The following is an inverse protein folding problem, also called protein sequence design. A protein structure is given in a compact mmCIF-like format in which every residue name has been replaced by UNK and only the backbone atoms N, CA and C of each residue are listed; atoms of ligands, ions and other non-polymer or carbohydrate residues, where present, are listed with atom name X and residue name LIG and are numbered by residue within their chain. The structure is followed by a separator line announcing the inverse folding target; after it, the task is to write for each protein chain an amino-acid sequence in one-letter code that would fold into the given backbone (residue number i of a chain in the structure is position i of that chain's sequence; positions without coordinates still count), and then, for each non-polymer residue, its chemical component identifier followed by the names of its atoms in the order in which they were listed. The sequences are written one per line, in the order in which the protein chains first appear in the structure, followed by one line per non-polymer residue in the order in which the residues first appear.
data_IF_683659791079
#
_entry.id   IF_683659791079
#
_cell.length_a   1.000
_cell.length_b   1.000
_cell.length_c   1.000
_cell.angle_alpha   90.00
_cell.angle_beta   90.00
_cell.angle_gamma   90.00
#
_symmetry.space_group_name_H-M   'P 1'
#
loop_
_entity.id
_entity.type
_entity.pdbx_description
1 polymer ?
#
# COMPACT_ATOMS: atom_id res chain seq x y z
N UNK A 1 -11.26 -1.75 10.86
CA UNK A 1 -10.63 -3.09 10.27
C UNK A 1 -8.94 -3.23 10.86
N UNK A 2 -8.15 -3.86 11.69
CA UNK A 2 -6.88 -4.43 11.88
C UNK A 2 -6.18 -4.78 10.57
N UNK A 3 -5.13 -4.22 10.33
CA UNK A 3 -4.12 -4.57 9.29
C UNK A 3 -2.69 -3.73 9.60
N UNK A 4 -1.88 -3.76 8.75
CA UNK A 4 -0.31 -3.65 8.92
C UNK A 4 -0.18 -2.38 8.14
N UNK A 5 0.88 -1.52 8.59
CA UNK A 5 1.38 -0.29 7.73
C UNK A 5 2.44 -0.69 6.94
N UNK A 6 2.28 -0.22 5.30
CA UNK A 6 3.12 -1.21 4.75
C UNK A 6 4.32 -0.63 4.24
N UNK A 7 4.73 0.73 5.18
CA UNK A 7 5.89 1.90 4.70
C UNK A 7 6.98 1.29 4.97
N UNK A 8 7.93 0.54 5.77
CA UNK A 8 8.96 0.06 6.09
C UNK A 8 9.41 -1.05 6.57
N UNK A 9 8.80 -2.29 6.50
CA UNK A 9 8.84 -3.57 7.01
C UNK A 9 8.43 -4.27 8.28
N UNK A 10 8.97 -2.90 9.29
CA UNK A 10 8.64 -3.11 10.95
C UNK A 10 7.64 -3.95 10.91
N UNK A 11 6.86 -3.82 10.59
CA UNK A 11 5.06 -4.66 10.76
C UNK A 11 4.33 -3.98 11.67
N UNK A 12 4.09 -2.62 12.01
CA UNK A 12 3.62 -1.84 12.95
C UNK A 12 1.91 -2.22 12.15
N UNK A 13 0.92 -2.65 13.84
CA UNK A 13 -0.79 -2.84 13.93
C UNK A 13 -1.43 -1.25 13.54
N UNK A 14 -2.07 -1.52 12.85
CA UNK A 14 -2.71 -0.53 12.44
C UNK A 14 -4.41 -0.62 12.68
N UNK A 15 -4.86 -0.34 13.17
CA UNK A 15 -6.74 -0.21 13.28
C UNK A 15 -7.35 1.01 12.00
N UNK A 16 -7.75 0.95 10.85
CA UNK A 16 -8.42 1.31 9.62
C UNK A 16 -9.97 1.61 9.84
N UNK A 17 -10.15 2.54 9.79
CA UNK A 17 -12.18 2.84 9.25
C UNK A 17 -12.29 4.16 8.93
N UNK A 18 -13.08 4.46 8.09
CA UNK A 18 -14.00 5.97 7.92
C UNK A 18 -12.87 6.61 7.56
N UNK A 19 -11.62 6.61 6.79
CA UNK A 19 -10.50 7.12 6.16
C UNK A 19 -9.57 7.46 7.28
N UNK A 20 -9.72 7.26 8.41
CA UNK A 20 -8.94 7.32 9.76
C UNK A 20 -7.94 6.17 9.50
N UNK A 21 -6.51 6.38 10.02
CA UNK A 21 -5.59 5.13 10.60
C UNK A 21 -5.50 5.66 11.66
N UNK A 22 -5.29 4.75 12.67
CA UNK A 22 -4.76 4.93 13.90
C UNK A 22 -3.69 3.53 14.46
N UNK A 23 -2.90 3.92 15.24
CA UNK A 23 -2.12 2.79 15.70
C UNK A 23 -2.50 1.61 16.75
N UNK A 24 -2.61 0.25 16.62
CA UNK A 24 -3.59 -0.72 17.31
C UNK A 24 -2.35 -0.76 18.51
N UNK A 25 -3.16 -0.34 19.52
CA UNK A 25 -2.87 -0.41 21.03
C UNK A 25 -2.06 -1.82 21.49
N UNK A 26 -3.59 -2.75 20.95
CA UNK A 26 -2.83 -4.37 21.90
C UNK A 26 -1.28 -5.12 20.45
N UNK A 27 -1.16 -4.05 19.67
CA UNK A 27 -0.02 -5.04 18.46
C UNK A 27 1.76 -4.84 19.34
N UNK A 28 1.91 -6.16 19.09
CA UNK A 28 2.89 -6.05 19.94
C UNK A 28 4.24 -5.44 19.63
N UNK A 29 4.85 -5.05 18.29
CA UNK A 29 5.64 -4.14 17.41
C UNK A 29 5.10 -2.59 17.91
N UNK A 30 4.72 -2.14 18.23
CA UNK A 30 4.28 -0.66 18.04
C UNK A 30 2.96 0.12 19.29
N UNK A 31 2.71 -1.24 19.94
CA UNK A 31 1.75 -0.79 20.98
C UNK A 31 0.61 0.48 21.02
N UNK A 32 0.34 0.96 19.61
CA UNK A 32 -0.46 1.94 19.55
C UNK A 32 0.31 3.39 18.76
N UNK A 33 1.99 2.75 18.61
CA UNK A 33 2.27 4.15 18.50
C UNK A 33 2.48 3.99 17.03
N UNK A 34 2.52 5.57 16.16
CA UNK A 34 3.30 5.33 15.16
C UNK A 34 4.48 6.20 14.60
N UNK A 35 4.68 6.01 13.58
CA UNK A 35 6.17 7.42 13.15
C UNK A 35 5.82 7.99 12.15
N UNK A 36 6.40 9.45 11.67
CA UNK A 36 5.20 10.03 10.76
C UNK A 36 4.83 9.66 9.91
N UNK A 37 5.28 8.23 8.78
CA UNK A 37 4.69 7.97 7.90
C UNK A 37 4.04 7.22 8.56
N UNK A 38 3.51 6.65 9.23
CA UNK A 38 2.47 5.95 9.62
C UNK A 38 1.20 7.00 9.76
N UNK A 39 1.35 7.50 10.74
CA UNK A 39 0.63 8.51 11.03
C UNK A 39 -0.14 9.67 9.62
N UNK A 40 0.81 9.47 8.63
CA UNK A 40 0.00 10.56 7.65
C UNK A 40 -0.32 9.25 6.17
N UNK A 41 -0.29 7.97 6.96
CA UNK A 41 -0.57 7.02 5.93
C UNK A 41 -2.19 7.05 5.22
N UNK A 42 -2.96 7.51 5.71
CA UNK A 42 -4.35 8.00 5.40
C UNK A 42 -4.03 9.05 4.00
N UNK A 43 -3.43 9.88 3.96
CA UNK A 43 -3.16 11.25 3.20
C UNK A 43 -2.33 10.69 1.90
N UNK A 44 -1.87 9.51 2.38
CA UNK A 44 -1.57 9.42 1.16
C UNK A 44 -2.42 7.68 0.21
N UNK A 45 -3.73 7.82 0.42
CA UNK A 45 -4.55 7.34 -0.19
C UNK A 45 -5.15 7.97 -1.31
N UNK A 46 -5.52 9.44 -1.35
CA UNK A 46 -5.00 10.11 -2.26
C UNK A 46 -4.81 9.69 -3.40
N UNK A 47 -5.98 9.66 -4.87
CA UNK A 47 -5.84 9.37 -6.03
C UNK A 47 -5.62 9.92 -7.12
N UNK A 48 -4.92 10.88 -6.77
CA UNK A 48 -4.96 11.99 -7.54
C UNK A 48 -3.56 11.76 -9.30
N UNK A 49 -2.95 11.21 -8.56
CA UNK A 49 -1.23 10.80 -9.14
C UNK A 49 -1.17 9.07 -9.14
N UNK A 50 -1.95 8.37 -8.80
CA UNK A 50 -2.11 7.25 -8.88
C UNK A 50 -2.52 6.29 -10.09
N UNK A 51 -1.34 5.59 -10.50
CA UNK A 51 -1.85 4.71 -11.98
C UNK A 51 -2.65 3.64 -11.83
N UNK A 52 -3.42 3.90 -12.85
CA UNK A 52 -4.98 3.26 -12.85
C UNK A 52 -5.13 2.60 -13.87
N UNK A 53 -4.00 2.28 -14.72
CA UNK A 53 -3.76 1.46 -16.15
C UNK A 53 -2.54 0.63 -15.94
N UNK A 54 -2.57 -0.73 -16.39
CA UNK A 54 -0.96 -1.26 -16.48
C UNK A 54 0.07 -0.23 -17.07
N UNK A 55 1.08 -0.24 -17.62
CA UNK A 55 1.73 0.06 -18.22
C UNK A 55 3.24 -0.89 -18.70
N UNK A 56 3.53 -1.44 -20.31
CA UNK A 56 4.49 -1.80 -20.31
C UNK A 56 5.37 -1.33 -21.44
N UNK A 57 6.82 -0.76 -21.07
CA UNK A 57 7.69 -0.13 -22.28
C UNK A 57 7.45 1.74 -22.31
N UNK A 58 6.71 2.15 -20.92
CA UNK A 58 5.78 3.25 -21.10
C UNK A 58 4.86 3.88 -21.71
N UNK A 59 4.12 2.46 -21.97
CA UNK A 59 2.80 2.66 -23.22
C UNK A 59 1.93 1.76 -22.03
N UNK A 60 0.51 2.32 -21.77
CA UNK A 60 -0.46 1.62 -21.96
C UNK A 60 -0.92 0.92 -22.44
N UNK A 61 -1.21 -0.19 -21.29
CA UNK A 61 -1.82 -1.86 -21.93
C UNK A 61 -2.88 -2.87 -21.37
N UNK A 62 -3.66 -3.56 -21.61
CA UNK A 62 -4.23 -4.24 -21.17
C UNK A 62 -3.59 -4.49 -19.64
N UNK A 63 -4.63 -5.61 -18.49
CA UNK A 63 -4.14 -6.29 -18.06
C UNK A 63 -3.66 -7.60 -18.37
N UNK A 64 -4.44 -8.27 -19.32
CA UNK A 64 -4.04 -9.74 -19.99
C UNK A 64 -2.48 -9.66 -20.71
N UNK A 65 -2.10 -8.52 -21.60
CA UNK A 65 -0.99 -8.14 -21.81
C UNK A 65 0.17 -7.27 -21.27
N UNK A 66 -0.29 -7.07 -20.05
CA UNK A 66 1.26 -6.72 -19.06
C UNK A 66 1.32 -7.96 -18.79
N UNK A 67 0.71 -8.73 -18.03
CA UNK A 67 0.55 -10.33 -17.24
C UNK A 67 1.40 -10.82 -18.34
N UNK A 68 0.72 -11.46 -19.63
CA UNK A 68 2.13 -12.10 -20.72
C UNK A 68 3.02 -11.32 -20.91
N UNK A 69 3.31 -10.15 -21.01
CA UNK A 69 4.94 -10.01 -20.92
C UNK A 69 5.53 -10.06 -19.54
N UNK A 70 4.93 -9.80 -18.17
CA UNK A 70 5.20 -10.20 -17.25
C UNK A 70 6.43 -11.47 -16.95
N UNK A 71 4.95 -12.48 -17.52
CA UNK A 71 5.06 -14.34 -17.72
C UNK A 71 6.57 -14.64 -18.91
N UNK A 72 6.65 -14.11 -19.61
CA UNK A 72 7.54 -14.23 -20.78
C UNK A 72 8.98 -13.47 -20.33
N UNK A 73 8.83 -12.78 -19.58
CA UNK A 73 9.98 -12.29 -19.01
C UNK A 73 11.36 -13.39 -18.23
N UNK A 74 10.31 -14.50 -17.75
CA UNK A 74 10.70 -15.26 -16.62
C UNK A 74 10.89 -16.97 -17.54
N UNK A 75 10.76 -16.30 -18.88
CA UNK A 75 11.35 -17.68 -19.87
C UNK A 75 12.91 -17.89 -19.94
#
# INVERSE_FOLDING_TARGET
MNTTCPYCGVGCGLIAGEGTIAGDPAHPANRGRLCVKGAKLAATLDDRERLRTPMVGGRETSWSAALDAAADGFA
#
